data_IF_092814705884
#
_entry.id   IF_092814705884
#
_cell.length_a   1.000
_cell.length_b   1.000
_cell.length_c   1.000
_cell.angle_alpha   90.00
_cell.angle_beta   90.00
_cell.angle_gamma   90.00
#
_symmetry.space_group_name_H-M   'P 1'
#
loop_
_entity.id
_entity.type
_entity.pdbx_description
1 polymer ?
#
# COMPACT_ATOMS: atom_id res chain seq x y z
N UNK A 1 -57.30 4.07 0.28
CA UNK A 1 -56.33 5.25 0.26
C UNK A 1 -55.53 5.44 1.54
N UNK A 2 -54.29 5.24 1.79
CA UNK A 2 -53.79 5.23 3.01
C UNK A 2 -53.18 6.90 3.10
N UNK A 3 -53.68 7.98 3.79
CA UNK A 3 -53.58 9.62 3.84
C UNK A 3 -52.12 9.57 4.41
N UNK A 4 -51.06 9.32 4.88
CA UNK A 4 -49.80 9.62 5.85
C UNK A 4 -49.77 11.32 5.70
N UNK A 5 -49.86 11.63 6.63
CA UNK A 5 -49.22 13.12 7.06
C UNK A 5 -48.26 13.25 6.56
N UNK A 6 -47.99 14.71 6.33
CA UNK A 6 -47.20 15.49 5.38
C UNK A 6 -45.56 15.21 6.46
N UNK A 7 -45.73 15.00 7.51
CA UNK A 7 -44.86 15.56 8.51
C UNK A 7 -43.82 14.06 8.74
N UNK A 8 -45.23 12.64 8.33
CA UNK A 8 -44.26 11.49 7.88
C UNK A 8 -43.79 11.09 6.52
N UNK A 9 -43.84 11.70 5.64
CA UNK A 9 -42.97 11.77 4.37
C UNK A 9 -41.74 12.41 4.58
N UNK A 10 -41.55 13.17 5.39
CA UNK A 10 -40.24 14.48 5.86
C UNK A 10 -39.77 13.37 5.80
N UNK A 11 -39.87 12.98 7.11
CA UNK A 11 -38.82 11.65 7.87
C UNK A 11 -38.56 10.44 7.15
N UNK A 12 -39.41 9.96 6.26
CA UNK A 12 -39.26 8.53 5.82
C UNK A 12 -38.22 9.41 4.48
N UNK A 13 -38.67 10.61 3.93
CA UNK A 13 -37.36 11.25 2.48
C UNK A 13 -36.40 10.99 3.40
N UNK A 14 -35.95 12.26 4.71
CA UNK A 14 -34.58 12.05 5.22
C UNK A 14 -34.00 10.74 5.70
N UNK A 15 -34.38 9.95 5.99
CA UNK A 15 -34.00 8.18 6.15
C UNK A 15 -33.43 8.00 4.60
N UNK A 16 -34.50 7.70 4.39
CA UNK A 16 -33.97 7.46 2.94
C UNK A 16 -32.97 7.68 1.61
N UNK A 17 -32.35 9.64 2.34
CA UNK A 17 -31.39 10.46 1.43
C UNK A 17 -30.05 10.13 1.90
N UNK A 18 -29.94 9.42 3.65
CA UNK A 18 -29.17 9.21 4.83
C UNK A 18 -28.87 7.86 3.88
N UNK A 19 -29.41 7.27 3.96
CA UNK A 19 -28.84 5.42 3.75
C UNK A 19 -28.31 5.41 2.11
N UNK A 20 -29.11 6.40 1.28
CA UNK A 20 -28.47 6.17 -0.09
C UNK A 20 -27.22 6.74 -0.10
N UNK A 21 -26.80 8.22 0.66
CA UNK A 21 -25.55 8.72 0.68
C UNK A 21 -24.63 7.59 1.48
N UNK A 22 -24.48 6.74 2.85
CA UNK A 22 -23.90 5.96 2.71
C UNK A 22 -23.73 4.74 2.16
N UNK A 23 -24.72 4.21 1.31
CA UNK A 23 -24.00 3.44 0.35
C UNK A 23 -23.11 3.68 -0.71
N UNK A 24 -23.27 4.78 -0.99
CA UNK A 24 -21.97 5.70 -2.32
C UNK A 24 -21.00 5.58 -1.67
N UNK A 25 -20.44 5.90 -0.11
CA UNK A 25 -19.20 5.95 0.19
C UNK A 25 -19.07 4.87 0.68
N UNK A 26 -19.49 3.92 0.69
CA UNK A 26 -19.10 2.40 1.12
C UNK A 26 -18.55 1.84 0.17
N UNK A 27 -18.83 1.88 -1.06
CA UNK A 27 -18.60 1.57 -2.36
C UNK A 27 -16.85 1.99 -2.99
N UNK A 28 -15.71 1.87 -1.97
CA UNK A 28 -14.36 2.08 -2.47
C UNK A 28 -13.47 0.97 -2.00
N UNK A 29 -13.47 -0.48 -2.50
CA UNK A 29 -12.48 -1.12 -2.38
C UNK A 29 -13.03 -1.89 -3.97
N UNK A 30 -12.06 -1.91 -4.98
CA UNK A 30 -12.14 -2.80 -6.04
C UNK A 30 -11.18 -4.01 -5.73
N UNK A 31 -12.23 -4.93 -5.24
CA UNK A 31 -11.35 -6.38 -4.83
C UNK A 31 -10.97 -6.40 -5.82
N UNK A 32 -8.97 -6.40 -5.98
CA UNK A 32 -8.19 -7.37 -6.55
C UNK A 32 -8.86 -8.46 -7.27
N UNK A 33 -9.44 -8.75 -8.38
CA UNK A 33 -9.61 -9.78 -9.17
C UNK A 33 -8.65 -10.63 -9.33
N UNK A 34 -8.33 -11.74 -8.55
CA UNK A 34 -7.68 -13.07 -8.99
C UNK A 34 -8.01 -13.80 -10.01
N UNK A 35 -8.25 -13.55 -11.48
CA UNK A 35 -8.16 -14.21 -12.67
C UNK A 35 -6.94 -15.81 -12.69
N UNK A 36 -8.17 -16.58 -12.01
CA UNK A 36 -7.42 -17.99 -11.64
C UNK A 36 -6.49 -18.50 -13.57
N UNK A 37 -5.65 -19.04 -13.22
CA UNK A 37 -4.72 -20.12 -13.73
C UNK A 37 -5.19 -20.54 -15.58
N UNK A 38 -4.69 -20.03 -16.42
CA UNK A 38 -5.07 -20.75 -17.39
C UNK A 38 -3.40 -21.26 -18.25
N UNK A 39 -2.76 -22.62 -17.50
CA UNK A 39 -1.54 -22.76 -18.55
C UNK A 39 -1.94 -22.87 -19.67
N UNK A 40 -1.25 -22.66 -20.62
CA UNK A 40 -0.96 -22.50 -22.07
C UNK A 40 0.88 -22.72 -22.25
N UNK A 41 1.15 -24.09 -22.47
CA UNK A 41 2.74 -23.91 -22.50
C UNK A 41 2.67 -23.86 -24.04
N UNK A 42 3.61 -22.72 -24.67
CA UNK A 42 4.43 -22.90 -26.43
C UNK A 42 5.41 -22.75 -26.25
N UNK A 43 6.77 -23.13 -26.04
CA UNK A 43 8.53 -23.00 -26.39
C UNK A 43 9.07 -21.66 -26.29
N UNK A 44 10.29 -21.96 -25.90
CA UNK A 44 11.49 -21.13 -25.51
C UNK A 44 12.52 -21.46 -26.26
N UNK A 45 13.47 -20.99 -27.20
CA UNK A 45 14.61 -21.84 -27.51
C UNK A 45 16.17 -21.36 -27.10
N UNK A 46 16.78 -22.50 -26.68
CA UNK A 46 18.32 -22.52 -26.24
C UNK A 46 18.99 -21.46 -25.55
N UNK A 47 19.54 -20.81 -25.00
CA UNK A 47 20.67 -19.96 -24.48
C UNK A 47 21.16 -20.73 -23.44
N UNK A 48 22.67 -20.00 -22.88
CA UNK A 48 23.42 -21.32 -22.08
C UNK A 48 23.02 -20.75 -20.85
N UNK A 49 23.17 -21.89 -20.31
CA UNK A 49 22.79 -22.28 -18.59
C UNK A 49 24.40 -21.58 -18.08
N UNK A 50 23.82 -20.34 -17.69
CA UNK A 50 24.40 -19.70 -16.56
C UNK A 50 23.20 -19.69 -15.37
N UNK A 51 23.57 -20.73 -14.79
CA UNK A 51 22.95 -20.95 -13.02
C UNK A 51 22.18 -19.98 -12.26
N UNK A 52 21.15 -19.58 -13.07
CA UNK A 52 20.04 -19.18 -12.23
C UNK A 52 19.56 -19.71 -11.63
N UNK A 53 19.87 -19.42 -10.49
CA UNK A 53 19.04 -20.48 -8.99
C UNK A 53 17.83 -20.40 -9.03
N UNK A 54 17.42 -21.25 -9.95
CA UNK A 54 15.59 -20.77 -9.73
C UNK A 54 15.06 -20.85 -8.59
N UNK A 55 15.52 -20.88 -7.05
CA UNK A 55 15.00 -21.39 -5.97
C UNK A 55 14.90 -20.42 -4.83
N UNK A 56 15.48 -19.54 -4.90
CA UNK A 56 15.27 -18.34 -4.25
C UNK A 56 14.12 -16.85 -4.98
N UNK A 57 12.78 -17.38 -5.52
CA UNK A 57 11.73 -16.26 -5.05
C UNK A 57 11.52 -16.37 -3.44
N UNK A 58 12.05 -14.72 -2.94
CA UNK A 58 11.81 -14.71 -1.75
C UNK A 58 10.51 -14.64 -1.07
N UNK A 59 9.87 -15.81 -1.73
CA UNK A 59 8.14 -15.13 -0.91
C UNK A 59 8.29 -15.20 0.65
N UNK A 60 9.05 -13.80 0.75
CA UNK A 60 9.11 -13.29 2.32
C UNK A 60 7.48 -13.94 3.27
N UNK A 61 7.65 -14.71 3.98
CA UNK A 61 6.46 -15.46 4.52
C UNK A 61 5.58 -14.67 5.07
N UNK A 62 5.67 -13.38 4.90
CA UNK A 62 4.60 -12.45 5.56
C UNK A 62 4.96 -10.94 4.66
N UNK A 63 4.22 -10.38 4.74
CA UNK A 63 4.14 -8.92 4.01
C UNK A 63 4.64 -7.98 5.41
N UNK A 64 6.17 -6.95 4.70
CA UNK A 64 6.97 -6.39 5.67
C UNK A 64 5.59 -5.35 6.65
N UNK A 65 5.63 -5.63 8.28
CA UNK A 65 5.05 -4.92 8.74
C UNK A 65 4.85 -3.51 9.30
N UNK A 66 4.40 -2.82 9.03
CA UNK A 66 4.44 -1.09 9.31
C UNK A 66 4.54 -2.09 10.77
N UNK A 67 5.47 -0.53 12.02
CA UNK A 67 5.47 -0.68 13.31
C UNK A 67 5.08 0.98 13.35
N UNK A 68 4.12 1.18 14.16
CA UNK A 68 3.59 2.60 14.57
C UNK A 68 4.85 2.66 15.52
N UNK A 69 5.49 4.31 15.49
CA UNK A 69 6.43 5.07 16.72
C UNK A 69 6.14 6.22 16.62
N UNK A 70 7.29 7.26 17.64
CA UNK A 70 7.52 8.18 17.53
C UNK A 70 8.65 9.11 17.22
N UNK A 71 8.85 9.57 16.42
CA UNK A 71 9.90 9.95 15.65
C UNK A 71 10.23 11.69 15.72
N UNK A 72 11.12 12.38 16.85
CA UNK A 72 11.16 13.78 17.52
C UNK A 72 9.71 14.13 17.27
N UNK A 73 9.09 13.35 18.24
CA UNK A 73 7.63 13.57 18.53
C UNK A 73 6.56 13.36 17.56
N UNK A 74 7.13 13.21 16.12
CA UNK A 74 6.05 12.78 15.60
C UNK A 74 5.76 11.19 15.26
N UNK A 75 4.19 11.31 14.91
CA UNK A 75 3.93 9.64 14.86
C UNK A 75 4.32 9.48 13.26
N UNK A 76 4.92 8.44 13.58
CA UNK A 76 5.43 7.62 11.87
C UNK A 76 4.97 5.78 12.26
N UNK A 77 5.62 5.39 10.53
CA UNK A 77 5.92 3.67 10.42
C UNK A 77 6.62 3.50 10.69
N UNK A 78 7.43 2.76 11.04
CA UNK A 78 8.79 1.68 10.59
C UNK A 78 8.91 0.97 9.92
N UNK A 79 9.33 0.91 9.17
CA UNK A 79 9.42 -0.53 8.21
C UNK A 79 10.87 -1.17 8.57
N UNK A 80 11.10 -2.13 9.37
CA UNK A 80 12.56 -3.01 9.54
C UNK A 80 13.01 -3.97 8.22
N UNK A 81 14.12 -3.79 8.04
CA UNK A 81 14.76 -4.61 6.89
C UNK A 81 15.81 -5.01 7.72
N UNK A 82 15.75 -6.35 7.41
CA UNK A 82 16.48 -7.01 8.56
C UNK A 82 17.57 -8.16 7.92
N UNK A 83 17.21 -8.25 6.62
CA UNK A 83 18.51 -9.00 5.37
C UNK A 83 19.29 -8.18 4.56
N UNK A 84 20.71 -8.45 4.90
CA UNK A 84 21.37 -7.56 3.73
C UNK A 84 21.06 -8.02 2.15
N UNK A 85 20.50 -7.19 1.53
CA UNK A 85 19.99 -7.53 -0.26
C UNK A 85 18.22 -7.34 0.15
N UNK A 86 17.87 -6.95 1.10
CA UNK A 86 16.67 -6.77 1.25
C UNK A 86 16.22 -5.47 -0.02
N UNK A 87 15.87 -5.46 -1.31
CA UNK A 87 15.06 -4.40 -1.72
C UNK A 87 13.94 -4.49 -1.51
N UNK A 88 13.51 -2.74 -0.91
CA UNK A 88 12.05 -2.17 -0.69
C UNK A 88 11.77 -1.08 -2.27
N UNK A 89 10.75 -1.77 -2.86
CA UNK A 89 9.80 -1.02 -3.61
C UNK A 89 9.07 0.17 -3.06
N UNK A 90 9.43 1.58 -3.48
CA UNK A 90 8.73 2.62 -3.20
C UNK A 90 7.97 3.69 -4.22
N UNK A 91 6.77 3.51 -4.22
CA UNK A 91 6.10 4.59 -5.28
C UNK A 91 5.33 5.79 -4.75
N UNK A 92 5.68 6.89 -5.41
CA UNK A 92 5.38 7.90 -4.75
C UNK A 92 4.16 8.24 -6.03
N UNK A 93 3.08 9.21 -5.65
CA UNK A 93 2.36 9.10 -6.64
C UNK A 93 3.03 10.30 -7.89
N UNK A 94 2.34 10.68 -9.12
CA UNK A 94 2.36 11.11 -10.20
C UNK A 94 2.97 12.57 -9.52
N UNK A 95 4.18 13.02 -10.08
CA UNK A 95 4.43 14.15 -9.81
C UNK A 95 5.97 14.00 -8.83
N UNK A 96 5.99 13.10 -7.95
CA UNK A 96 6.32 13.22 -6.85
C UNK A 96 7.65 12.31 -7.09
N UNK A 97 9.19 12.03 -6.38
CA UNK A 97 9.79 11.57 -6.50
C UNK A 97 10.11 10.63 -4.63
N UNK A 98 10.70 9.34 -4.53
CA UNK A 98 11.00 9.32 -3.49
C UNK A 98 12.36 9.91 -3.03
N UNK A 99 12.56 10.05 -1.53
CA UNK A 99 13.95 10.70 -1.16
C UNK A 99 14.14 10.07 -0.03
N UNK A 100 15.50 9.18 -0.05
CA UNK A 100 16.25 8.66 1.27
C UNK A 100 16.86 9.65 1.92
N UNK A 101 16.69 9.98 3.37
CA UNK A 101 17.62 10.71 3.89
C UNK A 101 18.27 9.68 5.48
N UNK A 102 19.40 9.18 5.42
CA UNK A 102 19.78 8.30 6.72
C UNK A 102 20.63 9.43 7.63
N UNK A 103 20.98 8.75 8.74
CA UNK A 103 20.88 9.24 10.12
C UNK A 103 21.10 8.08 11.05
N UNK A 104 22.00 8.42 11.99
CA UNK A 104 22.38 7.25 12.92
C UNK A 104 21.14 6.86 13.90
N UNK A 105 20.31 6.00 14.39
CA UNK A 105 19.50 5.34 14.70
C UNK A 105 19.50 5.44 16.30
N UNK A 106 18.74 6.71 17.26
CA UNK A 106 18.57 6.85 17.94
C UNK A 106 19.88 7.53 18.93
N UNK A 107 20.37 8.34 17.87
CA UNK A 107 21.93 8.22 17.93
C UNK A 107 23.41 7.28 18.32
N UNK A 108 23.23 6.38 18.35
CA UNK A 108 23.67 4.89 17.94
C UNK A 108 24.31 5.13 16.49
N UNK A 109 25.79 5.29 16.70
CA UNK A 109 26.32 5.35 15.48
C UNK A 109 26.42 3.97 14.38
N UNK A 110 26.87 2.81 15.39
CA UNK A 110 26.40 1.48 14.57
C UNK A 110 25.12 0.83 14.31
N UNK A 111 24.18 1.78 14.62
CA UNK A 111 22.92 1.21 13.45
C UNK A 111 22.55 2.45 13.29
N UNK A 112 21.83 2.45 11.67
CA UNK A 112 20.95 3.35 11.05
C UNK A 112 19.61 3.40 10.55
N UNK A 113 18.96 4.70 10.72
CA UNK A 113 17.54 4.45 10.52
C UNK A 113 17.47 5.40 9.17
N UNK A 114 16.69 5.40 8.24
CA UNK A 114 16.42 6.14 6.97
C UNK A 114 14.92 6.61 7.37
N UNK A 115 14.45 7.82 7.02
CA UNK A 115 13.33 8.37 6.67
C UNK A 115 13.06 8.55 5.13
N UNK A 116 12.10 7.83 4.76
CA UNK A 116 11.98 7.85 2.97
C UNK A 116 10.85 8.50 2.78
N UNK A 117 10.89 10.11 2.41
CA UNK A 117 9.78 10.98 1.99
C UNK A 117 9.22 11.02 0.56
N UNK A 118 7.90 11.30 0.04
CA UNK A 118 7.92 11.89 -1.44
C UNK A 118 8.06 13.24 -1.65
N UNK A 119 8.65 13.85 -2.31
CA UNK A 119 8.94 14.91 -2.50
C UNK A 119 8.65 15.62 -4.39
N UNK A 120 7.95 16.56 -4.51
CA UNK A 120 8.05 16.74 -5.78
C UNK A 120 9.25 17.29 -6.08
N UNK A 121 8.66 16.26 -8.00
CA UNK A 121 9.60 15.84 -8.76
C UNK A 121 10.43 17.46 -9.81
N UNK A 122 10.88 18.00 -8.90
CA UNK A 122 11.37 19.12 -9.43
C UNK A 122 12.06 20.38 -8.56
N UNK A 123 11.96 19.85 -7.21
CA UNK A 123 12.08 20.53 -6.24
C UNK A 123 13.76 20.26 -6.06
N UNK A 124 14.35 20.97 -6.29
CA UNK A 124 15.82 20.59 -6.38
C UNK A 124 16.47 22.13 -6.25
#
# INVERSE_FOLDING_TARGET
MIKFPFKEWLVLAAMAIALAFCIHFLQATPALSATGVIATAISQPDAPLLELNPGAIATAAQPPKLVPAVLGGKQVYVLYSTQPNDVILVRCYPTYQPVLSVKPMGGQPSQKEGTLTCKPSGAM
#
